data_IF_929930823583
#
_entry.id   IF_929930823583
#
_cell.length_a   1.000
_cell.length_b   1.000
_cell.length_c   1.000
_cell.angle_alpha   90.00
_cell.angle_beta   90.00
_cell.angle_gamma   90.00
#
_symmetry.space_group_name_H-M   'P 1'
#
loop_
_entity.id
_entity.type
_entity.pdbx_description
1 polymer ?
#
# COMPACT_ATOMS: atom_id res chain seq x y z
N UNK A 1 -11.36 -2.53 -5.42
CA UNK A 1 -11.06 -1.89 -4.65
C UNK A 1 -9.83 -0.80 -5.00
N UNK A 2 -8.53 -1.42 -5.18
CA UNK A 2 -7.65 -0.53 -5.69
C UNK A 2 -7.87 0.59 -6.67
N UNK A 3 -8.57 0.30 -8.13
CA UNK A 3 -9.01 0.81 -9.01
C UNK A 3 -9.91 1.93 -8.55
N UNK A 4 -10.37 1.86 -7.81
CA UNK A 4 -12.02 2.54 -6.91
C UNK A 4 -10.88 3.53 -5.97
N UNK A 5 -9.58 3.52 -5.09
CA UNK A 5 -8.89 3.96 -4.70
C UNK A 5 -8.24 5.00 -5.73
N UNK A 6 -7.12 4.43 -6.76
CA UNK A 6 -6.96 5.05 -7.50
C UNK A 6 -7.88 6.47 -8.20
N UNK A 7 -9.68 5.85 -8.10
CA UNK A 7 -9.98 7.35 -8.77
C UNK A 7 -10.63 8.02 -8.00
N UNK A 8 -10.66 7.55 -6.61
CA UNK A 8 -10.66 8.50 -5.60
C UNK A 8 -9.65 9.69 -5.16
N UNK A 9 -8.37 9.10 -5.76
CA UNK A 9 -7.12 9.78 -5.64
C UNK A 9 -6.67 10.70 -7.03
N UNK A 10 -7.74 10.38 -8.08
CA UNK A 10 -7.76 11.14 -8.92
C UNK A 10 -8.52 12.71 -9.00
N UNK A 11 -9.50 12.45 -8.06
CA UNK A 11 -9.95 13.47 -7.70
C UNK A 11 -9.36 14.82 -6.72
N UNK A 12 -8.81 14.48 -5.65
CA UNK A 12 -8.32 14.97 -4.17
C UNK A 12 -6.73 14.23 -3.63
N UNK A 13 -6.17 15.07 -3.24
CA UNK A 13 -4.74 14.62 -2.90
C UNK A 13 -5.04 13.13 -1.89
N UNK A 14 -5.77 13.48 -0.74
CA UNK A 14 -5.89 11.93 -0.14
C UNK A 14 -7.22 11.77 -0.17
N UNK A 15 -7.53 10.36 0.67
CA UNK A 15 -8.91 9.78 0.14
C UNK A 15 -10.54 10.43 0.47
N UNK A 16 -10.18 11.52 0.88
CA UNK A 16 -11.55 11.99 1.48
C UNK A 16 -11.46 13.35 1.23
N UNK A 17 -10.27 14.39 0.26
CA UNK A 17 -10.21 15.59 0.16
C UNK A 17 -8.42 15.68 0.59
N UNK A 18 -8.20 17.20 -0.11
CA UNK A 18 -7.16 18.13 0.37
C UNK A 18 -5.95 17.73 1.31
N UNK A 19 -7.00 17.31 2.56
CA UNK A 19 -6.29 17.18 3.73
C UNK A 19 -5.81 15.48 4.16
N UNK A 20 -4.89 15.16 4.61
CA UNK A 20 -4.54 13.54 5.12
C UNK A 20 -5.47 13.78 6.67
N UNK A 21 -6.66 12.79 6.37
CA UNK A 21 -7.54 12.32 6.59
C UNK A 21 -7.73 10.89 8.08
N UNK A 22 -8.83 10.68 8.36
CA UNK A 22 -8.64 8.83 8.96
C UNK A 22 -8.61 7.91 8.28
N UNK A 23 -9.47 8.39 7.06
CA UNK A 23 -9.56 7.26 5.93
C UNK A 23 -7.95 6.77 5.11
N UNK A 24 -7.25 8.02 5.11
CA UNK A 24 -5.71 7.84 4.92
C UNK A 24 -5.51 7.28 6.05
N UNK A 25 -5.26 7.64 7.31
CA UNK A 25 -4.94 6.84 8.64
C UNK A 25 -5.30 5.15 8.26
N UNK A 26 -6.29 4.87 8.09
CA UNK A 26 -6.56 3.73 8.41
C UNK A 26 -6.26 2.78 7.51
N UNK A 27 -5.70 3.39 6.17
CA UNK A 27 -5.53 2.75 5.06
C UNK A 27 -3.96 2.21 5.33
N UNK A 28 -3.36 3.56 5.90
CA UNK A 28 -1.62 3.16 5.51
C UNK A 28 -1.47 2.23 6.51
N UNK A 29 -1.52 1.56 7.54
CA UNK A 29 -1.15 0.48 8.09
C UNK A 29 -0.94 -1.12 6.68
N UNK A 30 -2.13 -1.04 5.88
CA UNK A 30 -2.20 -1.99 5.18
C UNK A 30 -1.13 -1.98 3.88
N UNK A 31 -1.18 -0.78 3.84
CA UNK A 31 -0.47 -0.22 2.16
C UNK A 31 1.03 -0.39 2.51
N UNK A 32 1.59 0.37 4.02
CA UNK A 32 2.82 -0.16 4.88
C UNK A 32 3.61 -1.44 4.94
N UNK A 33 2.24 -2.73 4.92
CA UNK A 33 2.78 -3.94 5.08
C UNK A 33 3.05 -4.56 3.57
N UNK A 34 1.99 -4.47 2.82
CA UNK A 34 2.74 -4.48 1.71
C UNK A 34 3.75 -4.00 1.44
N UNK A 35 4.22 -2.83 1.12
CA UNK A 35 5.41 -2.42 1.08
C UNK A 35 6.36 -3.53 1.67
N UNK A 36 6.29 -3.35 3.02
CA UNK A 36 7.72 -4.66 3.80
C UNK A 36 7.19 -5.69 3.16
N UNK A 37 6.49 -6.47 2.51
CA UNK A 37 6.68 -7.66 1.82
C UNK A 37 7.10 -7.35 0.12
N UNK A 38 7.34 -6.58 -0.14
CA UNK A 38 7.83 -5.96 -1.43
C UNK A 38 6.65 -6.12 -2.26
N UNK A 39 5.21 -5.79 -1.89
CA UNK A 39 3.99 -6.11 -2.92
C UNK A 39 3.60 -4.50 -3.66
N UNK A 40 4.83 -3.86 -3.79
CA UNK A 40 4.79 -2.26 -4.26
C UNK A 40 4.14 -2.59 -5.94
N UNK A 41 4.26 -3.62 -6.78
CA UNK A 41 3.71 -4.38 -7.55
C UNK A 41 2.26 -3.74 -7.61
N UNK A 42 1.86 -4.15 -7.23
CA UNK A 42 0.42 -3.65 -6.97
C UNK A 42 -0.53 -2.15 -7.42
N UNK A 43 0.38 -1.49 -7.54
CA UNK A 43 0.01 -0.16 -7.77
C UNK A 43 1.28 0.39 -8.38
N UNK A 44 1.77 -0.34 -9.31
CA UNK A 44 2.82 -0.10 -10.29
C UNK A 44 1.76 0.66 -11.67
N UNK A 45 0.90 0.30 -12.17
CA UNK A 45 0.01 1.22 -13.16
C UNK A 45 -1.38 2.62 -12.71
N UNK A 46 -0.99 2.10 -10.81
CA UNK A 46 -2.04 2.79 -9.81
C UNK A 46 -1.29 4.55 -9.62
N UNK A 47 -1.06 5.28 -10.66
CA UNK A 47 0.08 6.77 -10.43
C UNK A 47 -0.73 7.90 -9.16
N UNK A 48 -2.08 7.82 -8.81
CA UNK A 48 -2.43 8.27 -8.17
C UNK A 48 -2.07 8.29 -6.30
N UNK A 49 -2.40 7.00 -6.22
CA UNK A 49 -2.43 5.60 -5.50
C UNK A 49 -0.64 5.85 -4.71
N UNK A 50 0.12 5.37 -5.74
CA UNK A 50 1.70 5.09 -5.51
C UNK A 50 1.75 6.88 -5.45
N UNK A 51 1.27 8.14 -5.34
CA UNK A 51 1.95 9.29 -5.11
C UNK A 51 0.94 9.90 -3.93
N UNK A 52 0.10 9.23 -3.50
CA UNK A 52 -0.52 9.00 -1.98
C UNK A 52 0.19 8.80 -1.27
N UNK A 53 1.03 7.16 -0.81
CA UNK A 53 1.44 6.14 -0.33
C UNK A 53 2.71 7.00 -0.37
N UNK A 54 3.51 7.70 -1.33
CA UNK A 54 4.35 8.32 -0.53
C UNK A 54 4.10 9.38 0.22
N UNK A 55 3.45 10.14 -0.25
CA UNK A 55 3.09 11.25 0.16
C UNK A 55 2.35 11.12 1.74
N UNK A 56 2.09 9.82 2.26
CA UNK A 56 1.37 9.73 3.91
C UNK A 56 2.59 9.43 4.22
N UNK A 57 3.86 8.66 3.77
CA UNK A 57 5.44 7.68 4.44
C UNK A 57 6.07 8.91 4.76
N UNK A 58 6.17 10.18 3.69
CA UNK A 58 7.03 11.20 4.03
C UNK A 58 6.18 12.23 5.50
N UNK A 59 5.50 11.40 6.23
CA UNK A 59 4.62 12.51 7.21
C UNK A 59 5.48 12.50 8.60
N UNK A 60 5.77 13.21 9.26
CA UNK A 60 6.29 12.50 10.70
C UNK A 60 5.71 11.85 11.53
N UNK A 61 4.18 11.77 11.55
CA UNK A 61 3.15 10.61 12.55
C UNK A 61 3.69 9.44 11.91
N UNK A 62 3.78 9.06 10.53
CA UNK A 62 4.18 7.70 9.74
C UNK A 62 5.46 7.28 10.47
N UNK A 63 6.60 8.29 10.54
CA UNK A 63 8.14 8.08 10.94
C UNK A 63 8.12 7.42 12.48
N UNK A 64 6.63 7.79 13.47
CA UNK A 64 6.89 8.12 14.51
C UNK A 64 6.32 6.71 14.92
N UNK A 65 5.64 5.95 14.46
CA UNK A 65 4.76 4.91 14.16
C UNK A 65 5.81 3.59 13.65
N UNK A 66 6.13 3.46 12.24
CA UNK A 66 6.92 2.58 12.00
C UNK A 66 8.41 2.49 11.96
N UNK A 67 8.57 3.26 12.68
CA UNK A 67 10.28 3.84 12.86
C UNK A 67 10.52 3.79 14.78
N UNK A 68 9.45 3.43 15.12
CA UNK A 68 9.77 4.08 16.75
C UNK A 68 10.38 2.18 17.46
N UNK A 69 10.03 1.17 16.33
CA UNK A 69 10.79 0.23 16.96
C UNK A 69 11.50 -0.69 16.05
N UNK A 70 12.53 -0.30 15.71
CA UNK A 70 13.26 -0.66 14.21
C UNK A 70 13.17 -2.88 14.72
N UNK A 71 13.22 -3.14 13.57
CA UNK A 71 13.14 -4.72 13.58
C UNK A 71 13.64 -4.84 12.11
N UNK A 72 15.37 -5.10 12.01
CA UNK A 72 15.79 -5.03 10.41
C UNK A 72 15.00 -6.69 10.20
N UNK A 73 15.63 -7.78 10.98
CA UNK A 73 15.32 -8.92 11.04
C UNK A 73 13.87 -9.37 10.68
N UNK A 74 13.00 -8.90 11.08
CA UNK A 74 11.65 -8.63 10.49
C UNK A 74 11.45 -8.44 9.42
N UNK A 75 11.85 -6.96 8.96
CA UNK A 75 11.91 -6.36 7.65
C UNK A 75 12.70 -7.19 6.89
N UNK A 76 13.23 -8.05 6.97
CA UNK A 76 14.29 -8.98 6.04
C UNK A 76 13.39 -10.34 5.73
N UNK A 77 12.69 -10.31 6.59
CA UNK A 77 12.02 -11.98 6.73
C UNK A 77 10.39 -11.64 6.11
N UNK A 78 10.08 -10.60 6.46
CA UNK A 78 8.91 -10.13 5.84
C UNK A 78 9.11 -9.61 4.14
N UNK A 79 10.00 -9.33 3.65
CA UNK A 79 10.59 -8.99 2.22
C UNK A 79 11.15 -10.27 1.26
N UNK A 80 11.82 -11.46 2.28
CA UNK A 80 11.55 -12.88 1.81
C UNK A 80 10.28 -13.35 1.72
N UNK A 81 9.85 -13.61 2.41
CA UNK A 81 8.02 -13.94 2.45
C UNK A 81 7.28 -13.67 1.18
N UNK A 82 7.76 -12.43 1.33
CA UNK A 82 7.21 -11.61 -0.08
C UNK A 82 7.10 -12.18 -0.98
N UNK A 83 8.44 -12.45 -1.67
CA UNK A 83 9.37 -13.14 -3.02
C UNK A 83 8.95 -14.31 -3.00
N UNK A 84 8.66 -15.25 -1.91
CA UNK A 84 8.67 -16.51 -2.41
C UNK A 84 6.81 -16.92 -2.36
N UNK A 85 6.16 -15.70 -2.16
CA UNK A 85 4.86 -16.38 -2.07
C UNK A 85 3.99 -15.11 -3.71
N UNK A 86 5.14 -14.26 -4.55
CA UNK A 86 4.98 -13.26 -4.94
C UNK A 86 3.99 -13.85 -6.18
N UNK A 87 4.56 -15.31 -7.33
CA UNK A 87 3.76 -15.76 -8.33
C UNK A 87 2.38 -16.25 -7.79
N UNK A 88 2.35 -16.65 -6.88
CA UNK A 88 0.86 -17.21 -6.17
C UNK A 88 -0.28 -15.95 -5.93
N UNK A 89 0.46 -14.97 -5.32
CA UNK A 89 -0.45 -13.58 -4.81
C UNK A 89 -0.94 -13.39 -6.07
N UNK A 90 -0.07 -12.93 -7.17
CA UNK A 90 -0.38 -12.64 -8.71
C UNK A 90 -1.53 -13.59 -9.11
N UNK A 91 -1.64 -15.25 -8.97
CA UNK A 91 -2.69 -15.83 -9.73
C UNK A 91 -4.26 -16.00 -8.57
N UNK A 92 -3.98 -15.76 -7.52
CA UNK A 92 -4.91 -15.14 -7.17
C UNK A 92 -5.57 -14.17 -7.11
N UNK A 93 -5.12 -12.82 -7.46
CA UNK A 93 -5.29 -11.85 -7.51
C UNK A 93 -6.16 -12.07 -9.16
N UNK A 94 -5.26 -12.52 -9.88
CA UNK A 94 -5.96 -12.44 -11.57
C UNK A 94 -7.35 -13.63 -11.55
N UNK A 95 -6.93 -14.30 -10.63
CA UNK A 95 -8.35 -15.40 -10.73
C UNK A 95 -9.45 -14.37 -10.15
N UNK A 96 -9.96 -13.43 -9.12
CA UNK A 96 -10.46 -12.79 -8.91
C UNK A 96 -10.99 -11.95 -9.59
N UNK A 97 -10.13 -11.77 -10.32
CA UNK A 97 -11.17 -10.73 -11.16
C UNK A 97 -11.51 -10.99 -12.52
N UNK A 98 -11.52 -12.48 -12.94
CA UNK A 98 -12.28 -13.22 -13.75
C UNK A 98 -13.66 -13.47 -13.09
N UNK A 99 -13.21 -13.58 -11.85
CA UNK A 99 -14.83 -14.33 -11.08
C UNK A 99 -15.56 -13.13 -10.99
N UNK A 100 -15.00 -11.60 -11.00
CA UNK A 100 -16.08 -10.58 -10.99
C UNK A 100 -16.48 -9.93 -12.43
N UNK A 101 -16.29 -10.55 -13.69
CA UNK A 101 -16.56 -10.04 -14.71
C UNK A 101 -18.30 -11.21 -15.04
#
# INVERSE_FOLDING_TARGET
>A
MLAEIEVALDKSTFLTGPEHGLADAALTPFVSRLNELGFEWMWDDLSHLGSCSRKIQKRDSFRTVFDALPNPARRRGMSQAGEEVHHEAIKILEKNEKDRG
#
